data_IF_249503605399
#
_entry.id   IF_249503605399
#
_cell.length_a   1.000
_cell.length_b   1.000
_cell.length_c   1.000
_cell.angle_alpha   90.00
_cell.angle_beta   90.00
_cell.angle_gamma   90.00
#
_symmetry.space_group_name_H-M   'P 1'
#
loop_
_entity.id
_entity.type
_entity.pdbx_description
1 polymer ?
#
# COMPACT_ATOMS: atom_id res chain seq x y z
N UNK A 1 42.15 -17.94 1.09
CA UNK A 1 41.17 -18.94 0.38
C UNK A 1 39.84 -18.33 1.50
N UNK A 2 39.07 -17.33 1.05
CA UNK A 2 37.54 -17.54 1.89
C UNK A 2 36.65 -18.45 1.84
N UNK A 3 35.93 -18.76 2.95
CA UNK A 3 34.79 -19.85 2.68
C UNK A 3 33.48 -19.01 2.41
N UNK A 4 32.83 -19.74 1.81
CA UNK A 4 31.42 -19.26 0.27
C UNK A 4 29.87 -19.46 1.47
N UNK A 5 29.46 -18.33 0.61
CA UNK A 5 28.04 -17.91 1.55
C UNK A 5 27.25 -19.52 0.81
N UNK A 6 26.87 -19.89 2.04
CA UNK A 6 25.02 -20.15 2.21
C UNK A 6 24.92 -20.53 3.41
N UNK A 7 23.25 -20.48 3.78
CA UNK A 7 22.89 -20.65 5.43
C UNK A 7 22.24 -19.58 5.65
N UNK A 8 21.19 -18.73 4.99
CA UNK A 8 20.19 -17.94 5.19
C UNK A 8 18.99 -18.71 6.25
N UNK A 9 19.85 -18.84 7.73
CA UNK A 9 17.90 -19.33 8.34
C UNK A 9 17.30 -18.13 8.77
N UNK A 10 16.43 -18.11 8.61
CA UNK A 10 15.26 -17.61 8.64
C UNK A 10 15.36 -17.23 9.96
N UNK A 11 15.51 -15.91 10.06
CA UNK A 11 15.17 -15.44 11.67
C UNK A 11 13.67 -15.36 12.08
N UNK A 12 13.58 -15.89 13.28
CA UNK A 12 11.95 -15.58 13.75
C UNK A 12 11.65 -14.32 14.04
N UNK A 13 10.28 -13.67 13.85
CA UNK A 13 9.36 -12.73 14.78
C UNK A 13 10.02 -12.07 15.94
N UNK A 14 10.65 -11.28 16.54
CA UNK A 14 11.24 -10.35 17.27
C UNK A 14 12.07 -9.76 17.01
N UNK A 15 11.61 -8.20 17.58
CA UNK A 15 12.77 -7.31 17.87
C UNK A 15 12.91 -6.74 16.53
N UNK A 16 12.28 -5.58 16.23
CA UNK A 16 12.76 -4.87 15.37
C UNK A 16 13.38 -3.44 15.92
N UNK A 17 14.70 -3.83 16.74
CA UNK A 17 15.13 -2.91 16.60
C UNK A 17 15.94 -2.22 15.26
N UNK A 18 16.54 -0.70 15.25
CA UNK A 18 17.05 0.09 14.17
C UNK A 18 18.24 -0.72 13.38
N UNK A 19 17.83 -0.88 11.89
CA UNK A 19 18.96 -1.59 11.43
C UNK A 19 20.09 -0.36 10.97
N UNK A 20 21.15 -0.54 12.11
CA UNK A 20 22.48 -0.41 11.96
C UNK A 20 23.05 -0.62 11.11
N UNK A 21 23.96 0.14 10.28
CA UNK A 21 24.83 -0.46 9.58
C UNK A 21 26.33 -1.38 10.11
N UNK A 22 27.28 -2.02 9.44
CA UNK A 22 27.76 -2.95 9.93
C UNK A 22 28.19 -2.51 11.40
N UNK A 23 29.40 -1.91 11.27
CA UNK A 23 30.41 -1.26 12.03
C UNK A 23 29.46 -0.44 13.30
N UNK A 24 28.35 -0.01 13.66
CA UNK A 24 27.60 0.44 14.01
C UNK A 24 26.54 -0.75 15.26
N UNK A 25 25.94 -1.81 14.29
CA UNK A 25 25.88 -3.16 14.59
C UNK A 25 26.98 -3.79 15.89
N UNK A 26 27.86 -3.61 15.62
CA UNK A 26 29.02 -4.31 16.17
C UNK A 26 29.48 -3.62 17.06
N UNK A 27 29.83 -2.12 17.20
CA UNK A 27 29.88 -1.35 18.11
C UNK A 27 28.64 -1.42 19.47
N UNK A 28 27.51 -1.47 18.98
CA UNK A 28 26.47 -1.58 19.83
C UNK A 28 26.75 -2.52 20.59
N UNK A 29 26.64 -3.41 19.88
CA UNK A 29 26.26 -4.82 20.51
C UNK A 29 27.83 -5.57 21.56
N UNK A 30 28.83 -5.03 21.23
CA UNK A 30 30.25 -5.01 22.00
C UNK A 30 29.86 -4.09 23.00
N UNK A 31 29.42 -2.63 23.02
CA UNK A 31 29.05 -1.40 24.27
C UNK A 31 27.62 -2.15 25.30
N UNK A 32 27.09 -2.88 24.51
CA UNK A 32 25.85 -3.04 25.26
C UNK A 32 26.05 -4.60 26.19
N UNK A 33 27.06 -5.42 25.32
CA UNK A 33 27.40 -6.15 25.85
C UNK A 33 28.57 -6.48 27.34
N UNK A 34 29.46 -5.59 27.03
CA UNK A 34 30.69 -5.53 27.75
C UNK A 34 31.18 -4.86 29.21
N UNK A 35 30.12 -3.46 28.94
CA UNK A 35 30.17 -2.67 30.34
C UNK A 35 28.75 -2.51 30.79
N UNK A 36 28.39 -3.10 32.17
CA UNK A 36 27.02 -3.20 33.03
C UNK A 36 26.12 -1.61 33.22
N UNK A 37 27.37 -0.50 33.16
CA UNK A 37 26.40 1.06 32.83
C UNK A 37 26.09 0.64 31.82
N UNK A 38 26.50 0.33 30.83
CA UNK A 38 25.95 0.74 29.29
C UNK A 38 24.70 -0.27 28.95
N UNK A 39 24.42 -1.41 29.68
CA UNK A 39 23.29 -1.97 29.64
C UNK A 39 22.04 -1.21 30.60
N UNK A 40 22.64 -0.94 31.88
CA UNK A 40 21.33 -0.33 32.25
C UNK A 40 20.77 1.22 31.61
N UNK A 41 21.92 1.81 31.28
CA UNK A 41 21.25 2.62 30.29
C UNK A 41 20.39 2.33 29.57
N UNK A 42 20.78 1.18 28.68
CA UNK A 42 19.96 0.51 27.67
C UNK A 42 18.48 0.26 28.11
N UNK A 43 18.74 -0.23 29.35
CA UNK A 43 17.48 -0.92 29.57
C UNK A 43 16.34 -0.06 30.40
N UNK A 44 17.33 1.66 31.07
CA UNK A 44 16.12 2.65 31.67
C UNK A 44 15.78 3.48 30.35
N UNK A 45 16.26 3.14 29.43
CA UNK A 45 15.94 3.94 27.89
C UNK A 45 15.05 3.47 27.68
N UNK A 46 15.02 1.73 26.98
CA UNK A 46 14.01 0.77 26.83
C UNK A 46 12.59 1.00 27.69
N UNK A 47 12.54 0.91 28.88
CA UNK A 47 12.07 0.39 29.68
C UNK A 47 11.36 2.00 29.83
N UNK A 48 11.88 3.51 29.50
CA UNK A 48 11.40 4.25 29.65
C UNK A 48 10.42 4.75 28.24
N UNK A 49 10.62 4.16 27.41
CA UNK A 49 10.55 4.43 25.54
C UNK A 49 8.90 2.72 25.74
N UNK A 50 8.77 1.60 26.29
CA UNK A 50 8.20 0.94 26.60
C UNK A 50 6.65 1.56 26.55
N UNK A 51 5.82 2.13 27.54
CA UNK A 51 4.89 2.27 27.54
C UNK A 51 4.63 3.48 26.20
N UNK A 52 5.67 3.66 25.38
CA UNK A 52 5.37 4.80 24.40
C UNK A 52 5.13 3.87 23.62
N UNK A 53 5.68 2.62 23.26
CA UNK A 53 5.35 1.99 22.23
C UNK A 53 4.15 0.81 22.37
N UNK A 54 3.90 0.79 23.87
CA UNK A 54 2.57 0.09 24.23
C UNK A 54 1.23 0.80 23.91
N UNK A 55 1.39 2.26 23.78
CA UNK A 55 0.15 3.48 23.46
C UNK A 55 0.11 3.55 22.40
N UNK A 56 1.07 3.48 21.35
CA UNK A 56 0.89 3.57 20.10
C UNK A 56 1.40 5.04 20.16
N UNK A 57 2.54 5.75 20.75
CA UNK A 57 2.51 6.77 20.71
C UNK A 57 3.39 7.19 19.32
N UNK A 58 3.84 6.03 19.00
CA UNK A 58 4.77 6.86 17.94
C UNK A 58 4.13 6.86 16.61
N UNK A 59 2.98 6.45 16.49
CA UNK A 59 1.94 6.56 15.62
C UNK A 59 1.75 7.46 15.32
N UNK A 60 0.92 8.61 16.58
CA UNK A 60 0.34 9.83 16.11
C UNK A 60 1.82 10.89 16.26
N UNK A 61 3.07 10.17 16.47
CA UNK A 61 4.41 10.77 16.02
C UNK A 61 4.73 11.20 14.23
N UNK A 62 5.09 9.71 13.89
CA UNK A 62 5.20 9.51 12.91
C UNK A 62 4.26 9.85 11.69
N UNK A 63 3.23 9.19 12.22
CA UNK A 63 1.60 9.61 11.14
C UNK A 63 1.07 11.59 11.60
N UNK A 64 1.37 12.25 12.25
CA UNK A 64 1.22 13.80 12.70
C UNK A 64 0.86 14.24 10.69
N UNK A 65 -0.13 14.16 11.07
CA UNK A 65 -0.61 14.90 9.57
C UNK A 65 -0.62 13.89 7.92
N UNK A 66 -0.34 12.14 8.54
CA UNK A 66 -0.53 11.73 7.65
C UNK A 66 -2.24 10.72 7.32
N UNK A 67 -2.96 10.83 7.17
CA UNK A 67 -4.35 10.07 6.79
C UNK A 67 -4.71 9.02 6.71
N UNK A 68 -3.28 8.33 6.23
CA UNK A 68 -2.88 7.20 5.67
C UNK A 68 -1.69 5.71 6.55
N UNK A 69 -3.14 5.11 7.38
CA UNK A 69 -1.92 4.65 8.30
C UNK A 69 -2.39 2.86 8.22
N UNK A 70 -3.37 2.64 7.16
CA UNK A 70 -3.47 1.46 6.40
C UNK A 70 -2.41 -0.01 5.85
N UNK A 71 -1.89 -0.53 6.45
CA UNK A 71 -0.77 -1.53 5.34
C UNK A 71 -0.60 -1.94 3.82
N UNK A 72 1.02 -1.58 3.25
CA UNK A 72 0.80 -1.92 1.92
C UNK A 72 -0.16 -2.88 1.25
N UNK A 73 -0.97 -2.61 0.32
CA UNK A 73 -1.26 -3.59 -0.86
C UNK A 73 -1.03 -3.97 -1.78
N UNK A 74 -1.28 -4.64 -2.66
CA UNK A 74 -0.60 -5.07 -4.35
C UNK A 74 -0.78 -4.02 -4.39
N UNK A 75 -1.64 -3.10 -4.83
CA UNK A 75 -1.60 -1.41 -5.89
C UNK A 75 -0.37 -1.20 -5.51
N UNK A 76 0.20 -1.06 -4.40
CA UNK A 76 0.74 -0.27 -3.87
C UNK A 76 2.62 -0.94 -4.44
N UNK A 77 2.53 -2.29 -4.56
CA UNK A 77 3.91 -2.54 -5.42
C UNK A 77 3.32 -2.51 -6.82
N UNK A 78 2.15 -2.40 -7.38
CA UNK A 78 1.92 -2.15 -8.75
C UNK A 78 2.26 -0.75 -8.91
N UNK A 79 2.20 0.00 -8.12
CA UNK A 79 2.79 1.66 -8.06
C UNK A 79 3.78 2.04 -7.88
N UNK A 80 4.81 1.19 -7.04
CA UNK A 80 6.37 1.27 -6.91
C UNK A 80 7.03 0.27 -8.08
N UNK A 81 6.36 -0.12 -8.90
CA UNK A 81 6.83 -1.28 -10.17
C UNK A 81 7.42 -2.19 -9.38
N UNK A 82 7.37 -2.79 -8.10
CA UNK A 82 7.74 -3.86 -7.71
C UNK A 82 7.27 -4.90 -8.84
N UNK A 83 6.37 -5.15 -8.87
CA UNK A 83 5.18 -5.63 -9.88
C UNK A 83 5.00 -5.49 -11.04
N UNK A 84 5.31 -6.67 -12.17
CA UNK A 84 4.41 -5.74 -13.10
C UNK A 84 2.94 -5.28 -13.97
N UNK A 85 2.79 -4.72 -14.49
CA UNK A 85 1.18 -4.19 -14.76
C UNK A 85 1.40 -4.23 -15.99
N UNK A 86 0.06 -4.10 -16.92
CA UNK A 86 -0.47 -3.84 -18.17
C UNK A 86 -1.30 -2.52 -17.89
N UNK A 87 0.09 -1.32 -17.76
CA UNK A 87 -0.68 -0.12 -17.51
C UNK A 87 -1.07 0.70 -19.04
N UNK A 88 -2.13 1.17 -19.11
CA UNK A 88 -2.95 1.61 -20.35
C UNK A 88 -3.28 3.05 -20.21
N UNK A 89 -2.90 3.68 -18.95
CA UNK A 89 -3.03 5.25 -18.87
C UNK A 89 -2.27 5.72 -17.61
N UNK A 90 -1.73 6.62 -17.31
CA UNK A 90 -0.73 7.24 -16.19
C UNK A 90 -0.64 9.05 -16.10
N UNK A 91 -1.11 9.31 -14.72
CA UNK A 91 -0.62 10.61 -15.07
C UNK A 91 -0.34 10.51 -13.65
N UNK A 92 -0.40 12.36 -13.30
CA UNK A 92 0.55 12.96 -11.87
C UNK A 92 -0.49 12.01 -10.77
N UNK A 93 -1.98 11.85 -10.52
CA UNK A 93 -2.53 11.66 -9.77
C UNK A 93 -3.25 9.92 -9.54
N UNK A 94 -3.19 9.92 -10.87
CA UNK A 94 -3.99 8.01 -10.98
C UNK A 94 -3.10 7.18 -11.67
N UNK A 95 -3.50 5.54 -11.46
CA UNK A 95 -2.50 5.08 -12.84
C UNK A 95 -4.21 4.01 -12.97
N UNK A 96 -4.18 3.63 -14.79
CA UNK A 96 -4.78 2.55 -14.80
C UNK A 96 -4.03 1.16 -15.06
N UNK A 97 -4.44 0.45 -15.04
CA UNK A 97 -3.86 -0.91 -15.66
C UNK A 97 -4.84 -2.02 -15.90
N UNK A 98 -4.99 -2.76 -16.88
CA UNK A 98 -5.68 -3.99 -17.00
C UNK A 98 -5.64 -4.95 -16.33
N UNK A 99 -7.19 -5.23 -15.57
CA UNK A 99 -7.19 -6.54 -14.51
C UNK A 99 -6.64 -7.91 -14.48
N UNK A 100 -6.15 -8.33 -14.01
CA UNK A 100 -5.48 -9.72 -14.37
C UNK A 100 -6.00 -10.60 -14.52
N UNK A 101 -7.40 -10.82 -13.83
CA UNK A 101 -8.74 -11.60 -14.10
C UNK A 101 -10.00 -11.02 -14.85
N UNK A 102 -9.41 -10.48 -16.40
CA UNK A 102 -10.15 -9.67 -16.87
C UNK A 102 -11.83 -10.80 -17.07
N UNK A 103 -13.38 -10.05 -16.45
CA UNK A 103 -14.53 -9.98 -16.59
C UNK A 103 -15.44 -9.63 -17.99
N UNK A 104 -14.65 -9.12 -18.90
CA UNK A 104 -14.79 -8.41 -19.85
C UNK A 104 -13.68 -8.44 -20.70
N UNK A 105 -14.02 -7.87 -22.65
CA UNK A 105 -12.54 -7.56 -23.47
C UNK A 105 -12.03 -6.64 -23.08
N UNK A 106 -12.69 -5.72 -22.27
CA UNK A 106 -11.86 -4.73 -21.53
C UNK A 106 -12.44 -4.74 -20.13
N UNK A 107 -11.31 -4.93 -19.26
CA UNK A 107 -11.51 -4.94 -18.04
C UNK A 107 -10.36 -4.04 -17.45
N UNK A 108 -10.25 -2.57 -17.07
CA UNK A 108 -9.61 -2.08 -16.19
C UNK A 108 -9.64 -1.56 -14.86
N UNK A 109 -8.56 -1.82 -13.91
CA UNK A 109 -8.41 -1.30 -12.90
C UNK A 109 -7.83 0.33 -12.64
N UNK A 110 -9.00 1.66 -11.96
CA UNK A 110 -8.45 3.02 -12.03
C UNK A 110 -8.02 3.40 -10.68
N UNK A 111 -6.89 3.66 -10.28
CA UNK A 111 -6.88 4.09 -8.85
C UNK A 111 -6.21 4.91 -8.70
N UNK A 112 -6.09 5.57 -7.36
CA UNK A 112 -5.15 6.77 -7.28
C UNK A 112 -3.84 6.45 -6.95
N UNK A 113 -3.17 6.87 -7.05
CA UNK A 113 -1.48 7.35 -6.98
C UNK A 113 -0.86 7.72 -5.57
N UNK A 114 -2.00 8.38 -5.07
CA UNK A 114 -2.07 8.69 -3.39
C UNK A 114 -3.08 8.28 -2.75
N UNK A 115 -3.47 7.26 -1.97
CA UNK A 115 -4.76 6.78 -1.25
C UNK A 115 -5.36 7.99 -0.59
N UNK A 116 -4.61 8.82 0.68
CA UNK A 116 -4.58 9.25 1.55
C UNK A 116 -5.70 9.20 2.54
N UNK A 117 -5.41 7.90 2.50
CA UNK A 117 -6.72 6.93 3.36
C UNK A 117 -8.27 6.31 2.58
N UNK A 118 -7.86 6.28 1.56
CA UNK A 118 -9.13 5.58 0.83
C UNK A 118 -8.70 4.07 0.33
N UNK A 119 -9.26 3.46 1.49
CA UNK A 119 -8.84 2.04 1.56
C UNK A 119 -10.40 1.84 0.36
N UNK A 120 -11.25 2.53 0.33
CA UNK A 120 -12.36 2.49 -0.56
C UNK A 120 -13.16 3.36 -0.42
N UNK A 121 -14.85 3.21 -1.50
CA UNK A 121 -14.84 4.64 -1.35
C UNK A 121 -15.59 4.61 0.04
N UNK A 122 -16.55 4.25 0.84
CA UNK A 122 -16.89 4.34 2.30
C UNK A 122 -16.10 5.24 3.15
N UNK A 123 -14.56 5.08 2.78
CA UNK A 123 -13.55 6.07 3.75
C UNK A 123 -13.31 7.49 3.26
N UNK A 124 -14.16 8.08 2.04
CA UNK A 124 -13.95 8.81 1.54
C UNK A 124 -14.57 10.46 1.99
N UNK A 125 -14.46 11.56 2.11
CA UNK A 125 -14.71 12.82 2.25
C UNK A 125 -14.77 13.67 1.64
N UNK A 126 -15.30 14.47 2.02
CA UNK A 126 -15.73 16.18 1.27
C UNK A 126 -13.99 16.99 0.37
N UNK A 127 -12.81 16.44 1.31
CA UNK A 127 -11.59 16.47 0.83
C UNK A 127 -11.12 16.03 -0.62
N UNK A 128 -11.77 14.28 -0.50
CA UNK A 128 -11.41 13.44 -1.77
C UNK A 128 -12.20 13.83 -3.04
N UNK A 129 -13.16 15.16 -2.90
CA UNK A 129 -13.93 15.34 -4.06
C UNK A 129 -13.11 15.33 -5.03
N UNK A 130 -12.02 15.95 -5.67
CA UNK A 130 -11.37 16.70 -6.41
C UNK A 130 -10.41 15.25 -7.06
N UNK A 131 -9.99 14.37 -6.39
CA UNK A 131 -9.56 13.22 -6.55
C UNK A 131 -10.78 11.99 -7.34
N UNK A 132 -11.64 11.77 -6.66
CA UNK A 132 -12.72 11.06 -6.88
C UNK A 132 -13.33 11.29 -8.55
N UNK A 133 -13.27 13.09 -8.43
CA UNK A 133 -14.02 13.66 -9.77
C UNK A 133 -12.38 13.12 -10.69
N UNK A 134 -11.60 13.04 -10.85
CA UNK A 134 -10.38 13.02 -12.01
C UNK A 134 -10.63 11.23 -11.89
N UNK A 135 -10.87 10.53 -10.93
CA UNK A 135 -11.13 9.18 -11.36
C UNK A 135 -12.05 9.06 -12.52
N UNK A 136 -12.81 9.86 -12.14
CA UNK A 136 -14.26 9.42 -13.97
C UNK A 136 -14.08 10.05 -14.98
N UNK A 137 -12.92 11.38 -14.75
CA UNK A 137 -13.24 11.73 -15.79
C UNK A 137 -11.80 11.11 -16.66
N UNK A 138 -10.68 10.31 -16.10
CA UNK A 138 -10.40 9.10 -16.73
C UNK A 138 -10.53 8.50 -17.15
N UNK A 139 -11.50 8.01 -16.29
CA UNK A 139 -12.20 6.19 -16.73
C UNK A 139 -13.02 6.69 -18.44
N UNK A 140 -13.59 8.07 -18.54
CA UNK A 140 -14.47 8.29 -19.62
C UNK A 140 -12.83 8.51 -20.92
N UNK A 141 -11.62 8.91 -20.45
CA UNK A 141 -10.69 9.28 -21.35
C UNK A 141 -10.21 7.61 -21.72
N UNK A 142 -10.17 6.77 -20.74
CA UNK A 142 -9.19 5.58 -20.89
C UNK A 142 -10.77 4.60 -22.02
N UNK A 143 -12.18 5.02 -21.37
CA UNK A 143 -12.85 3.97 -22.71
C UNK A 143 -13.13 4.68 -24.04
N UNK A 144 -13.06 6.17 -24.39
CA UNK A 144 -12.81 6.34 -25.67
C UNK A 144 -11.51 5.86 -26.10
N UNK A 145 -10.28 6.23 -25.57
CA UNK A 145 -8.86 5.34 -25.88
C UNK A 145 -9.19 3.97 -26.47
N UNK A 146 -9.80 3.07 -25.12
CA UNK A 146 -9.99 1.84 -25.69
C UNK A 146 -11.36 1.34 -26.65
N UNK A 147 -11.91 2.37 -27.54
CA UNK A 147 -12.69 2.43 -28.14
C UNK A 147 -14.15 1.65 -28.25
N UNK A 148 -14.46 2.36 -26.35
CA UNK A 148 -15.74 1.41 -25.90
C UNK A 148 -16.77 2.64 -25.56
N UNK A 149 -17.85 2.54 -26.51
CA UNK A 149 -18.90 3.64 -26.64
C UNK A 149 -19.85 3.09 -25.22
N UNK A 150 -19.87 2.00 -25.00
CA UNK A 150 -20.79 1.41 -24.08
C UNK A 150 -20.41 0.80 -22.81
N UNK A 151 -20.22 1.15 -21.44
CA UNK A 151 -19.17 0.35 -20.64
C UNK A 151 -20.02 0.48 -19.43
N UNK A 152 -19.15 -0.22 -18.05
CA UNK A 152 -19.99 0.25 -16.67
C UNK A 152 -18.70 0.37 -16.00
N UNK A 153 -18.84 1.76 -15.19
CA UNK A 153 -17.98 1.79 -14.05
C UNK A 153 -18.98 0.93 -12.49
N UNK A 154 -17.34 -0.03 -11.60
CA UNK A 154 -18.10 -0.66 -10.30
C UNK A 154 -17.17 -0.16 -9.67
N UNK A 155 -17.63 0.15 -8.52
CA UNK A 155 -16.98 0.24 -7.25
C UNK A 155 -17.22 -0.36 -6.36
N UNK A 156 -16.48 -1.48 -5.70
CA UNK A 156 -16.90 -1.85 -4.18
C UNK A 156 -16.03 -1.62 -2.81
N UNK A 157 -17.27 -1.43 -2.14
CA UNK A 157 -17.01 -1.32 -0.94
C UNK A 157 -17.39 -2.08 0.28
N UNK A 158 -16.19 -2.83 0.98
CA UNK A 158 -16.10 -3.81 1.90
C UNK A 158 -15.92 -5.14 1.34
N UNK A 159 -15.89 -5.87 1.88
CA UNK A 159 -15.92 -7.79 1.47
C UNK A 159 -16.86 -8.22 0.76
N UNK A 160 -17.89 -8.07 1.63
CA UNK A 160 -19.31 -8.70 1.29
C UNK A 160 -20.26 -7.61 -0.12
N UNK A 161 -19.26 -6.75 -0.14
CA UNK A 161 -19.23 -6.13 -1.91
C UNK A 161 -18.77 -6.51 -2.76
N UNK A 162 -17.72 -7.40 -2.41
CA UNK A 162 -16.77 -7.88 -3.38
C UNK A 162 -15.07 -7.48 -3.54
N UNK A 163 -15.43 -6.35 -2.67
CA UNK A 163 -13.73 -5.21 -2.11
C UNK A 163 -12.88 -6.39 -1.92
N UNK A 164 -11.93 -6.85 -2.95
CA UNK A 164 -10.67 -7.66 -2.78
C UNK A 164 -9.56 -7.01 -2.47
N UNK A 165 -9.02 -5.65 -2.66
CA UNK A 165 -8.16 -5.21 -2.49
C UNK A 165 -8.24 -3.83 -1.54
N UNK A 166 -8.01 -3.40 -0.40
CA UNK A 166 -8.23 -2.14 0.13
C UNK A 166 -7.64 -1.52 -0.32
N UNK A 167 -7.45 -0.77 -1.30
CA UNK A 167 -6.90 0.85 -1.99
C UNK A 167 -7.98 0.93 -2.96
N UNK A 168 -8.84 1.93 -2.99
CA UNK A 168 -10.04 2.68 -4.02
C UNK A 168 -9.61 2.03 -5.42
N UNK A 169 -10.25 1.85 -5.85
CA UNK A 169 -10.33 1.44 -7.61
C UNK A 169 -11.64 1.63 -8.16
N UNK A 170 -12.06 1.73 -9.43
CA UNK A 170 -13.28 1.70 -10.12
C UNK A 170 -12.52 0.87 -11.04
N UNK A 171 -13.64 -0.23 -11.45
CA UNK A 171 -13.52 -1.32 -12.09
C UNK A 171 -14.10 -0.68 -13.75
N UNK A 172 -13.26 -0.35 -14.53
CA UNK A 172 -13.84 -0.06 -16.04
C UNK A 172 -14.10 -1.28 -17.24
N UNK A 173 -15.54 -1.34 -17.29
CA UNK A 173 -15.90 -2.86 -17.85
C UNK A 173 -16.74 -2.18 -19.17
N UNK A 174 -15.80 -3.34 -20.16
CA UNK A 174 -16.84 -3.12 -21.58
C UNK A 174 -16.18 -4.16 -22.76
N UNK A 175 -16.89 -3.66 -23.71
CA UNK A 175 -16.47 -4.72 -24.95
C UNK A 175 -17.49 -5.72 -25.28
N UNK A 176 -18.31 -5.91 -24.59
CA UNK A 176 -19.22 -7.20 -24.69
C UNK A 176 -20.73 -6.03 -23.89
N UNK A 177 -22.05 -6.74 -24.39
CA UNK A 177 -22.90 -6.67 -23.60
C UNK A 177 -22.86 -6.66 -21.77
N UNK A 178 -23.64 -5.93 -21.18
CA UNK A 178 -23.43 -6.23 -19.79
C UNK A 178 -24.68 -6.75 -19.04
N UNK A 179 -25.18 -7.73 -18.37
CA UNK A 179 -25.92 -8.00 -17.85
C UNK A 179 -26.90 -7.08 -16.90
N UNK A 180 -27.94 -7.39 -15.85
CA UNK A 180 -28.57 -6.89 -14.91
C UNK A 180 -29.21 -7.53 -14.01
N UNK A 181 -28.77 -7.64 -13.22
CA UNK A 181 -28.48 -7.02 -12.30
C UNK A 181 -26.80 -6.88 -12.44
N UNK A 182 -26.24 -5.73 -11.58
CA UNK A 182 -25.12 -5.74 -11.85
C UNK A 182 -23.75 -6.48 -10.99
N UNK A 183 -24.13 -7.74 -10.84
CA UNK A 183 -23.47 -8.79 -9.78
C UNK A 183 -24.76 -9.60 -9.15
#
# INVERSE_FOLDING_TARGET
MLPKFEDAVASPAGEAGPRLGPRLSAWWSHTSNADEAAKRVADEIRSGLQPWEERGRWDAMLYAGARDVAPATLFDKILSKEIPSEVVFEDALCLAFRDINPVAPAHILIIPKHRDGLTGLGAATAEHSAILGHLMVAAAAIAKQEGLSEFRLVTNNGEGAGQSVFHLHLHLIGGRPLEWPPG
#
